data_IF_625753388544
#
_entry.id   IF_625753388544
#
_cell.length_a   1.000
_cell.length_b   1.000
_cell.length_c   1.000
_cell.angle_alpha   90.00
_cell.angle_beta   90.00
_cell.angle_gamma   90.00
#
_symmetry.space_group_name_H-M   'P 1'
#
loop_
_entity.id
_entity.type
_entity.pdbx_description
1 polymer ?
#
# COMPACT_ATOMS: atom_id res chain seq x y z
N UNK A 1 12.26 4.24 -13.65
CA UNK A 1 11.20 3.89 -12.99
C UNK A 1 10.51 2.72 -12.92
N UNK A 2 9.99 2.66 -14.48
CA UNK A 2 9.01 1.73 -15.03
C UNK A 2 10.22 0.09 -14.39
N UNK A 3 11.38 -0.15 -14.70
CA UNK A 3 11.96 -0.98 -14.93
C UNK A 3 12.37 -1.39 -12.91
N UNK A 4 12.09 -0.37 -12.55
CA UNK A 4 12.56 -0.56 -11.00
C UNK A 4 11.01 -1.18 -10.27
N UNK A 5 10.24 -0.67 -10.87
CA UNK A 5 8.26 -1.38 -10.71
C UNK A 5 8.43 -2.69 -11.06
N UNK A 6 9.37 -3.03 -12.30
CA UNK A 6 9.14 -4.57 -12.95
C UNK A 6 9.80 -5.72 -11.92
N UNK A 7 11.40 -5.25 -11.25
CA UNK A 7 11.79 -5.39 -10.63
C UNK A 7 10.98 -6.06 -9.16
N UNK A 8 10.75 -4.80 -8.68
CA UNK A 8 10.10 -5.10 -7.09
C UNK A 8 8.91 -6.31 -7.33
N UNK A 9 8.61 -5.53 -8.46
CA UNK A 9 7.25 -6.92 -8.96
C UNK A 9 7.83 -8.11 -8.54
N UNK A 10 8.68 -8.99 -8.84
CA UNK A 10 9.20 -9.91 -9.25
C UNK A 10 9.78 -10.29 -7.45
N UNK A 11 10.32 -9.34 -6.79
CA UNK A 11 10.83 -9.78 -5.51
C UNK A 11 9.87 -9.32 -3.88
N UNK A 12 8.80 -9.45 -4.58
CA UNK A 12 8.01 -9.06 -3.64
C UNK A 12 7.93 -9.90 -2.52
N UNK A 13 8.14 -9.66 -1.14
CA UNK A 13 8.01 -10.15 0.13
C UNK A 13 7.05 -11.23 0.56
N UNK A 14 6.88 -11.99 1.15
CA UNK A 14 5.54 -12.68 1.91
C UNK A 14 4.85 -11.66 2.27
N UNK A 15 4.79 -10.82 2.90
CA UNK A 15 3.57 -10.10 3.47
C UNK A 15 2.55 -9.45 2.13
N UNK A 16 3.74 -8.69 1.20
CA UNK A 16 3.29 -8.06 0.03
C UNK A 16 2.75 -8.96 -0.86
N UNK A 17 3.20 -10.56 -0.67
CA UNK A 17 2.26 -11.39 -1.86
C UNK A 17 0.74 -11.49 -0.94
N UNK A 18 0.54 -11.91 0.74
CA UNK A 18 -0.49 -12.30 0.94
C UNK A 18 -1.80 -11.21 0.65
N UNK A 19 -0.68 -9.58 1.44
CA UNK A 19 -1.50 -8.33 0.84
C UNK A 19 -2.17 -8.46 -0.98
N UNK A 20 -1.30 -8.69 -1.75
CA UNK A 20 -1.69 -8.79 -2.92
C UNK A 20 -2.75 -9.59 -3.25
N UNK A 21 -2.74 -10.81 -2.57
CA UNK A 21 -3.55 -12.00 -3.20
C UNK A 21 -5.13 -11.01 -2.45
N UNK A 22 -5.28 -10.49 -1.35
CA UNK A 22 -6.58 -9.79 -1.48
C UNK A 22 -7.28 -9.07 -1.96
N UNK A 23 -5.83 -8.22 -2.56
CA UNK A 23 -6.50 -6.99 -3.32
C UNK A 23 -6.82 -6.92 -5.02
N UNK A 24 -5.88 -8.38 -5.20
CA UNK A 24 -5.88 -8.31 -6.54
C UNK A 24 -7.40 -8.53 -7.48
N UNK A 25 -7.16 -8.54 -8.97
CA UNK A 25 -8.69 -9.33 -9.37
C UNK A 25 -9.87 -8.29 -8.59
N UNK A 26 -10.07 -7.00 -8.36
CA UNK A 26 -10.79 -6.66 -7.49
C UNK A 26 -11.61 -7.32 -6.30
N UNK A 27 -10.83 -8.11 -5.70
CA UNK A 27 -11.63 -8.72 -4.40
C UNK A 27 -12.00 -8.34 -3.50
N UNK A 28 -11.03 -7.08 -3.17
CA UNK A 28 -11.64 -6.03 -1.88
C UNK A 28 -12.74 -5.01 -2.96
N UNK A 29 -13.99 -5.06 -2.55
CA UNK A 29 -15.10 -4.77 -2.99
C UNK A 29 -15.07 -3.99 -4.22
N UNK A 30 -14.55 -4.73 -5.36
CA UNK A 30 -15.16 -3.88 -6.93
C UNK A 30 -13.45 -3.34 -6.95
N UNK A 31 -12.71 -2.78 -5.92
CA UNK A 31 -11.94 -1.96 -5.89
C UNK A 31 -10.70 -2.39 -6.89
N UNK A 32 -9.88 -1.49 -7.67
CA UNK A 32 -8.44 -1.90 -8.34
C UNK A 32 -7.45 -1.64 -7.98
N UNK A 33 -7.18 -2.18 -7.18
CA UNK A 33 -5.30 -1.80 -6.71
C UNK A 33 -4.11 -2.36 -8.34
N UNK A 34 -3.68 -1.78 -7.68
CA UNK A 34 -2.39 -1.98 -8.36
C UNK A 34 -1.08 -1.87 -7.56
N UNK A 35 -0.18 -3.07 -7.73
CA UNK A 35 1.11 -3.43 -6.79
C UNK A 35 1.96 -2.73 -7.68
N UNK A 36 3.61 -1.87 -6.53
CA UNK A 36 4.31 -1.64 -6.53
C UNK A 36 3.89 -0.36 -7.86
N UNK A 37 3.41 0.60 -7.38
CA UNK A 37 3.03 1.58 -8.45
C UNK A 37 3.72 2.85 -8.58
N UNK A 38 4.38 3.44 -9.73
CA UNK A 38 5.08 4.79 -9.54
C UNK A 38 4.13 5.97 -9.47
N UNK A 39 4.68 7.07 -8.32
CA UNK A 39 4.23 8.15 -8.23
C UNK A 39 5.54 8.93 -8.08
N UNK A 40 5.41 9.99 -8.87
CA UNK A 40 6.64 11.09 -9.10
C UNK A 40 7.84 9.65 -9.03
N UNK A 41 8.72 10.38 -8.03
CA UNK A 41 10.10 9.93 -7.53
C UNK A 41 9.76 8.89 -6.96
N UNK A 42 9.05 8.21 -6.42
CA UNK A 42 8.32 6.74 -5.36
C UNK A 42 7.80 5.80 -6.47
N UNK A 43 7.90 4.61 -5.80
CA UNK A 43 7.32 3.74 -5.77
C UNK A 43 6.60 3.56 -4.44
N UNK A 44 4.91 2.96 -4.63
CA UNK A 44 4.59 2.56 -3.45
C UNK A 44 3.77 1.40 -3.87
N UNK A 45 3.96 0.49 -2.30
CA UNK A 45 3.47 -1.15 -2.94
C UNK A 45 2.05 -1.40 -3.52
N UNK A 46 1.15 -0.45 -3.06
CA UNK A 46 -0.22 -0.40 -3.82
C UNK A 46 -0.45 0.92 -3.81
N UNK A 47 -1.91 0.83 -5.28
CA UNK A 47 -2.29 2.02 -5.18
C UNK A 47 -3.53 1.82 -6.22
N UNK A 48 -4.62 2.79 -5.64
CA UNK A 48 -5.99 2.33 -5.52
C UNK A 48 -6.48 3.88 -6.14
N UNK A 49 -6.46 4.02 -7.90
CA UNK A 49 -6.75 5.48 -8.21
C UNK A 49 -8.58 5.66 -8.01
N UNK A 50 -8.88 4.57 -7.95
CA UNK A 50 -10.68 5.22 -7.95
C UNK A 50 -10.84 5.40 -6.48
N UNK A 51 -10.03 5.24 -5.37
CA UNK A 51 -10.32 5.69 -3.98
C UNK A 51 -8.97 7.00 -3.73
N UNK A 52 -8.13 7.21 -4.21
CA UNK A 52 -6.83 8.32 -4.38
C UNK A 52 -6.53 7.31 -2.92
N UNK A 53 -6.38 6.06 -3.03
CA UNK A 53 -5.30 5.37 -1.80
C UNK A 53 -4.00 4.84 -2.27
N UNK A 54 -3.31 5.18 -1.42
CA UNK A 54 -1.92 4.16 -1.31
C UNK A 54 -2.10 3.65 -0.12
N UNK A 55 -1.71 2.61 -0.56
CA UNK A 55 -1.24 1.42 1.20
C UNK A 55 0.26 1.28 1.34
N UNK A 56 0.73 1.01 2.49
CA UNK A 56 1.99 0.60 2.19
C UNK A 56 2.41 -0.36 3.62
N UNK A 57 3.38 -1.41 3.21
CA UNK A 57 3.41 -2.66 4.40
C UNK A 57 4.96 -1.83 5.13
N UNK A 58 4.54 -1.71 6.53
CA UNK A 58 5.72 -1.28 7.25
C UNK A 58 6.03 -3.11 8.90
N UNK A 59 6.77 -2.89 8.48
CA UNK A 59 7.48 -4.04 8.88
C UNK A 59 8.64 -4.20 10.50
N UNK A 60 8.32 -2.69 11.10
CA UNK A 60 9.33 -2.20 11.99
C UNK A 60 10.49 -2.54 12.18
N UNK A 61 11.73 -1.58 11.76
CA UNK A 61 12.52 -0.67 12.41
C UNK A 61 13.13 0.44 11.23
N UNK A 62 11.97 1.87 11.23
CA UNK A 62 12.57 2.61 10.87
C UNK A 62 13.81 3.96 11.85
N UNK A 63 14.26 3.16 12.34
CA UNK A 63 15.18 3.87 13.12
C UNK A 63 16.59 4.66 12.75
N UNK A 64 16.11 6.17 12.12
CA UNK A 64 17.03 7.42 11.77
C UNK A 64 16.38 7.48 10.43
N UNK A 65 15.17 6.57 9.76
CA UNK A 65 14.31 6.89 8.95
C UNK A 65 13.27 7.83 8.71
N UNK A 66 12.79 8.75 9.98
CA UNK A 66 11.61 9.23 10.50
C UNK A 66 11.50 10.55 9.29
N UNK A 67 12.30 11.36 9.23
CA UNK A 67 12.13 12.37 8.53
C UNK A 67 12.25 12.18 7.14
N UNK A 68 12.63 11.47 6.26
CA UNK A 68 12.45 11.03 4.96
C UNK A 68 11.44 10.34 5.23
N UNK A 69 10.71 9.29 5.45
CA UNK A 69 9.16 9.09 5.32
C UNK A 69 8.01 9.85 5.69
N UNK A 70 8.61 11.04 6.36
CA UNK A 70 7.49 11.92 6.37
C UNK A 70 7.27 13.07 4.92
N UNK A 71 8.67 13.50 4.85
CA UNK A 71 8.92 13.88 3.66
C UNK A 71 7.81 13.07 2.24
N UNK A 72 8.38 12.28 1.93
CA UNK A 72 7.94 10.90 1.29
C UNK A 72 6.86 10.80 1.40
N UNK A 73 6.18 10.41 2.38
CA UNK A 73 3.88 10.73 2.97
C UNK A 73 3.72 11.91 2.61
N UNK A 74 4.61 13.44 3.07
CA UNK A 74 3.88 14.46 2.49
C UNK A 74 3.97 15.09 1.09
N UNK A 75 5.20 14.57 0.25
CA UNK A 75 4.61 14.46 -0.90
C UNK A 75 3.66 13.98 -2.02
N UNK A 76 3.89 12.81 -1.37
CA UNK A 76 2.54 11.73 -2.27
C UNK A 76 1.26 12.26 -2.06
N UNK A 77 0.49 12.75 -0.16
CA UNK A 77 0.09 13.47 -0.36
C UNK A 77 -0.35 14.78 -0.98
N UNK A 78 0.22 15.67 -1.35
CA UNK A 78 0.29 16.79 -2.07
C UNK A 78 0.06 16.43 -3.13
N UNK A 79 -0.03 15.16 -3.64
CA UNK A 79 -0.10 14.87 -5.21
C UNK A 79 -1.44 14.45 -5.14
N UNK A 80 -2.20 14.56 -3.92
CA UNK A 80 -3.99 13.60 -4.15
C UNK A 80 -4.00 12.53 -3.28
N UNK A 81 -3.42 11.50 -3.21
CA UNK A 81 -3.68 10.31 -2.25
C UNK A 81 -3.54 10.24 -1.23
N UNK A 82 -4.19 9.67 -0.18
CA UNK A 82 -4.28 9.25 1.15
C UNK A 82 -3.34 8.17 1.38
N UNK A 83 -2.69 8.04 2.50
CA UNK A 83 -1.69 6.80 2.37
C UNK A 83 -1.61 6.58 3.81
N UNK A 84 -1.82 4.88 3.46
CA UNK A 84 -2.18 4.07 4.65
C UNK A 84 -1.21 2.99 4.99
N UNK A 85 -0.79 3.26 6.01
CA UNK A 85 0.38 2.17 6.55
C UNK A 85 -0.67 0.79 7.46
N UNK A 86 -0.07 -0.12 6.93
CA UNK A 86 -0.60 -1.70 7.24
C UNK A 86 0.72 -2.34 8.18
N UNK A 87 0.55 -2.40 9.23
CA UNK A 87 1.68 -3.34 9.83
C UNK A 87 1.49 -4.57 9.59
N UNK A 88 2.80 -5.08 9.24
CA UNK A 88 3.13 -6.34 8.88
C UNK A 88 2.19 -7.47 9.83
N UNK A 89 2.61 -7.36 11.17
CA UNK A 89 1.87 -7.72 12.61
C UNK A 89 0.43 -7.78 12.16
N UNK A 90 0.12 -6.54 11.92
CA UNK A 90 -1.68 -6.87 11.95
C UNK A 90 -1.89 -7.68 10.96
N UNK A 91 -1.40 -8.14 9.70
CA UNK A 91 -1.63 -8.40 8.54
C UNK A 91 -1.48 -9.75 8.72
N UNK A 92 -0.38 -10.21 9.33
CA UNK A 92 -0.20 -11.52 9.93
C UNK A 92 -1.35 -12.09 11.26
N UNK A 93 -1.68 -11.36 12.11
CA UNK A 93 -2.50 -11.29 12.84
C UNK A 93 -4.17 -11.41 12.88
N UNK A 94 -4.50 -10.90 11.46
CA UNK A 94 -5.64 -10.66 11.20
C UNK A 94 -5.79 -9.88 9.98
N UNK A 95 -5.93 -10.78 8.51
CA UNK A 95 -5.87 -10.34 7.39
C UNK A 95 -7.39 -9.77 6.91
N UNK A 96 -8.20 -10.21 7.79
CA UNK A 96 -9.70 -9.87 7.47
C UNK A 96 -10.15 -8.21 8.41
N UNK A 97 -9.51 -8.12 9.57
CA UNK A 97 -9.21 -6.83 9.92
C UNK A 97 -8.74 -6.17 9.06
N UNK A 98 -7.51 -6.22 8.59
CA UNK A 98 -6.72 -5.51 7.35
C UNK A 98 -7.30 -5.18 6.37
N UNK A 99 -8.19 -6.12 5.40
CA UNK A 99 -9.21 -6.02 4.97
C UNK A 99 -10.46 -5.14 4.92
N UNK A 100 -11.00 -5.25 6.28
CA UNK A 100 -11.87 -3.73 6.69
C UNK A 100 -11.15 -2.23 6.87
N UNK A 101 -10.27 -2.64 7.50
CA UNK A 101 -9.48 -1.50 7.70
C UNK A 101 -9.27 -0.76 5.85
N UNK A 102 -8.69 -1.49 5.15
CA UNK A 102 -8.41 -0.58 3.92
C UNK A 102 -9.88 -0.19 2.82
N UNK A 103 -10.52 -0.92 3.42
CA UNK A 103 -12.17 -0.86 2.91
C UNK A 103 -12.67 1.00 3.34
N UNK A 104 -12.76 0.72 4.76
CA UNK A 104 -12.73 1.88 5.39
C UNK A 104 -12.11 3.10 5.08
N UNK A 105 -10.91 2.96 4.75
CA UNK A 105 -10.35 4.22 4.00
C UNK A 105 -10.19 4.23 3.19
N UNK A 106 -10.98 3.52 2.08
CA UNK A 106 -11.32 3.54 0.40
C UNK A 106 -12.67 4.37 0.90
N UNK A 107 -13.58 4.29 2.21
CA UNK A 107 -14.85 4.89 1.88
C UNK A 107 -15.72 4.18 1.79
N UNK A 108 -15.55 2.86 2.16
CA UNK A 108 -16.40 1.73 1.83
C UNK A 108 -16.57 0.84 2.69
N UNK A 109 -18.17 0.98 3.56
CA UNK A 109 -18.47 0.26 4.32
C UNK A 109 -18.77 -1.49 4.11
N UNK A 110 -18.20 -2.41 5.16
CA UNK A 110 -18.33 -3.75 5.03
C UNK A 110 -19.52 -4.49 5.84
#
# INVERSE_FOLDING_TARGET
>A
MRDRARQLRQDSSIPERVLWGMLRDRRLAGLKFRRQHPIGPFVVDFFCEQAQLVIELDGESHVGRADEDQRRSAWIQSQGPQVLRIMIDDLQQSPDAVAQEIARAAGIEL
#
